data_IF_138788638407
#
_entry.id   IF_138788638407
#
_cell.length_a   1.000
_cell.length_b   1.000
_cell.length_c   1.000
_cell.angle_alpha   90.00
_cell.angle_beta   90.00
_cell.angle_gamma   90.00
#
_symmetry.space_group_name_H-M   'P 1'
#
loop_
_entity.id
_entity.type
_entity.pdbx_description
1 polymer ?
#
# COMPACT_ATOMS: atom_id res chain seq x y z
N UNK A 1 2.06 -8.36 -8.29
CA UNK A 1 3.11 -7.10 -9.34
C UNK A 1 1.73 -6.31 -10.34
N UNK A 2 1.17 -7.03 -10.85
CA UNK A 2 0.75 -6.49 -12.14
C UNK A 2 -0.59 -5.65 -11.79
N UNK A 3 -1.25 -6.29 -10.59
CA UNK A 3 -2.43 -5.67 -10.34
C UNK A 3 -2.18 -4.26 -9.15
N UNK A 4 -0.59 -4.35 -8.44
CA UNK A 4 -0.82 -3.32 -7.88
C UNK A 4 -0.18 -2.18 -8.79
N UNK A 5 0.43 -2.41 -9.59
CA UNK A 5 1.21 -1.34 -10.86
C UNK A 5 -0.03 -0.83 -11.62
N UNK A 6 -1.29 -1.75 -11.97
CA UNK A 6 -2.54 -0.90 -12.44
C UNK A 6 -3.35 -0.07 -11.58
N UNK A 7 -3.53 -0.47 -9.81
CA UNK A 7 -3.95 0.51 -9.73
C UNK A 7 -3.32 1.53 -9.11
N UNK A 8 -1.83 1.74 -9.03
CA UNK A 8 -0.91 2.51 -8.72
C UNK A 8 -1.05 3.72 -9.68
N UNK A 9 -0.60 3.22 -11.37
CA UNK A 9 -1.18 4.33 -11.92
C UNK A 9 -2.42 4.59 -12.48
N UNK A 10 -3.75 3.76 -12.36
CA UNK A 10 -4.90 4.46 -12.18
C UNK A 10 -5.46 5.33 -11.23
N UNK A 11 -4.76 5.57 -9.93
CA UNK A 11 -4.63 6.03 -8.96
C UNK A 11 -4.22 7.97 -9.35
N UNK A 12 -2.82 7.53 -10.03
CA UNK A 12 -2.26 8.94 -10.16
C UNK A 12 -3.19 9.44 -11.55
N UNK A 13 -3.37 8.42 -12.62
CA UNK A 13 -4.13 9.20 -13.78
C UNK A 13 -5.17 9.63 -13.50
N UNK A 14 -6.19 9.49 -12.44
CA UNK A 14 -7.64 9.97 -11.84
C UNK A 14 -7.70 11.12 -10.79
N UNK A 15 -6.32 10.95 -10.28
CA UNK A 15 -6.28 11.47 -8.97
C UNK A 15 -6.55 11.14 -6.99
N UNK A 16 -6.59 10.12 -7.70
CA UNK A 16 -7.56 8.98 -6.50
C UNK A 16 -6.28 8.94 -5.69
N UNK A 17 -6.62 8.64 -4.28
CA UNK A 17 -5.57 8.06 -3.02
C UNK A 17 -5.72 6.27 -3.68
N UNK A 18 -4.81 6.00 -3.34
CA UNK A 18 -3.97 4.37 -3.64
C UNK A 18 -5.16 3.19 -3.07
N UNK A 19 -6.13 3.84 -1.70
CA UNK A 19 -6.96 2.88 -1.08
C UNK A 19 -8.46 3.17 -2.03
N UNK A 20 -8.58 4.12 -2.76
CA UNK A 20 -9.84 4.53 -3.68
C UNK A 20 -9.59 3.51 -4.71
N UNK A 21 -8.34 3.44 -5.54
CA UNK A 21 -8.27 3.02 -6.78
C UNK A 21 -8.30 1.33 -5.98
N UNK A 22 -7.51 1.11 -5.63
CA UNK A 22 -7.73 -0.25 -4.86
C UNK A 22 -8.94 -0.86 -4.91
N UNK A 23 -10.26 -0.53 -4.11
CA UNK A 23 -11.59 -0.45 -4.06
C UNK A 23 -12.23 -0.68 -5.07
N UNK A 24 -11.77 0.42 -6.33
CA UNK A 24 -12.88 0.69 -7.14
C UNK A 24 -12.27 -0.72 -8.13
N UNK A 25 -10.96 -0.94 -7.85
CA UNK A 25 -10.36 -2.08 -8.78
C UNK A 25 -11.00 -3.79 -8.39
N UNK A 26 -11.98 -4.26 -7.70
CA UNK A 26 -12.03 -4.88 -7.23
C UNK A 26 -11.64 -5.92 -6.92
N UNK A 27 -10.08 -6.00 -6.59
CA UNK A 27 -9.12 -6.82 -6.36
C UNK A 27 -8.74 -7.05 -4.46
N UNK A 28 -8.77 -6.09 -4.13
CA UNK A 28 -9.03 -5.87 -2.60
C UNK A 28 -10.19 -5.06 -1.87
N UNK A 29 -10.30 -5.99 -1.06
CA UNK A 29 -11.94 -5.32 -0.26
C UNK A 29 -10.91 -4.22 1.05
N UNK A 30 -11.75 -3.66 1.69
CA UNK A 30 -10.98 -2.39 2.66
C UNK A 30 -10.86 -3.14 3.79
N UNK A 31 -10.65 -3.99 4.49
CA UNK A 31 -10.31 -4.82 5.40
C UNK A 31 -8.66 -5.27 4.74
N UNK A 32 -8.90 -5.97 3.57
CA UNK A 32 -7.58 -6.29 3.22
C UNK A 32 -6.72 -5.10 2.97
N UNK A 33 -7.29 -4.08 2.63
CA UNK A 33 -6.07 -2.62 2.45
C UNK A 33 -5.69 -2.47 3.54
N UNK A 34 -6.65 -2.23 4.72
CA UNK A 34 -6.57 -1.85 5.80
C UNK A 34 -5.72 -2.47 6.91
N UNK A 35 -5.69 -3.82 6.70
CA UNK A 35 -4.62 -4.78 7.11
C UNK A 35 -2.83 -4.75 6.92
N UNK A 36 -3.14 -5.05 5.26
CA UNK A 36 -1.77 -4.65 4.84
C UNK A 36 -0.83 -3.68 4.70
N UNK A 37 -1.56 -2.08 4.48
CA UNK A 37 -0.82 -0.80 4.30
C UNK A 37 -1.04 -0.40 5.50
N UNK A 38 0.18 -0.25 6.07
CA UNK A 38 0.00 -0.02 7.86
C UNK A 38 1.71 0.35 7.68
N UNK A 39 1.59 1.78 7.77
CA UNK A 39 3.11 2.98 7.18
C UNK A 39 3.81 2.33 8.28
N UNK A 40 3.32 2.45 9.14
CA UNK A 40 4.27 1.98 11.01
C UNK A 40 4.81 1.03 11.10
N UNK A 41 4.41 -0.12 10.04
CA UNK A 41 4.74 -1.66 10.09
C UNK A 41 5.51 -1.54 8.79
N UNK A 42 5.57 -0.62 7.50
CA UNK A 42 6.14 -1.09 6.41
C UNK A 42 7.80 -0.41 6.85
N UNK A 43 8.64 -0.07 7.59
CA UNK A 43 9.38 0.88 7.38
C UNK A 43 10.30 -0.14 8.15
N UNK A 44 10.54 -1.15 8.98
CA UNK A 44 11.49 -1.57 9.23
C UNK A 44 11.61 -1.54 10.88
N UNK A 45 12.97 -2.05 11.56
CA UNK A 45 13.59 -1.48 13.01
C UNK A 45 14.93 -0.94 12.36
N UNK A 46 14.81 0.41 11.78
CA UNK A 46 16.31 1.55 11.70
C UNK A 46 17.38 1.03 12.97
N UNK A 47 16.87 1.06 13.78
CA UNK A 47 17.87 0.72 15.09
C UNK A 47 18.31 -0.72 14.86
N UNK A 48 17.65 -1.69 15.36
CA UNK A 48 18.19 -3.10 14.57
C UNK A 48 18.96 -3.18 13.20
N UNK A 49 18.29 -2.48 12.26
CA UNK A 49 19.38 -2.89 10.80
C UNK A 49 20.78 -2.06 10.91
N UNK A 50 20.60 -1.16 11.75
CA UNK A 50 21.91 -0.30 12.16
C UNK A 50 23.15 -0.79 13.07
N UNK A 51 22.65 -2.12 13.76
CA UNK A 51 23.28 -2.79 15.20
C UNK A 51 23.36 -1.57 16.31
N UNK A 52 22.56 -1.14 16.43
CA UNK A 52 22.35 -0.08 17.66
C UNK A 52 21.59 -0.30 18.84
N UNK A 53 21.03 -2.04 18.95
CA UNK A 53 20.44 -2.23 19.87
C UNK A 53 21.33 -3.29 20.85
#
# INVERSE_FOLDING_TARGET
>A
YDKAAHIAHEAHQKGMTLREAALASGHVTAEQFDKVVVPRSMVGNPRKDAGLE
#
